data_IF_328838911440
#
_entry.id   IF_328838911440
#
_cell.length_a   1.000
_cell.length_b   1.000
_cell.length_c   1.000
_cell.angle_alpha   90.00
_cell.angle_beta   90.00
_cell.angle_gamma   90.00
#
_symmetry.space_group_name_H-M   'P 1'
#
loop_
_entity.id
_entity.type
_entity.pdbx_description
1 polymer ?
#
# COMPACT_ATOMS: atom_id res chain seq x y z
N UNK A 1 -27.29 -30.59 21.55
CA UNK A 1 -26.22 -31.10 20.63
C UNK A 1 -26.46 -30.17 19.29
N UNK A 2 -25.84 -29.12 19.57
CA UNK A 2 -25.47 -27.45 19.02
C UNK A 2 -24.74 -27.92 17.02
N UNK A 3 -25.38 -27.99 16.41
CA UNK A 3 -24.58 -28.94 15.32
C UNK A 3 -24.54 -27.15 14.52
N UNK A 4 -23.54 -26.63 14.54
CA UNK A 4 -23.10 -25.60 13.75
C UNK A 4 -22.18 -26.44 12.26
N UNK A 5 -22.64 -26.09 10.78
CA UNK A 5 -22.18 -26.27 9.81
C UNK A 5 -20.83 -25.20 9.59
N UNK A 6 -20.18 -25.54 8.80
CA UNK A 6 -18.70 -24.25 8.42
C UNK A 6 -19.58 -23.52 7.40
N UNK A 7 -19.29 -22.21 7.59
CA UNK A 7 -19.53 -21.17 6.76
C UNK A 7 -18.02 -20.35 6.08
N UNK A 8 -18.18 -20.43 4.66
CA UNK A 8 -17.13 -19.46 4.19
C UNK A 8 -17.34 -17.93 4.62
N UNK A 9 -16.53 -17.68 4.88
CA UNK A 9 -16.59 -15.83 4.72
C UNK A 9 -15.66 -15.40 3.67
N UNK A 10 -16.45 -15.10 2.73
CA UNK A 10 -15.83 -14.35 0.98
C UNK A 10 -15.52 -13.16 0.96
N UNK A 11 -15.50 -12.05 2.42
CA UNK A 11 -16.03 -10.84 2.36
C UNK A 11 -14.52 -10.18 2.15
N UNK A 12 -13.82 -10.77 1.14
CA UNK A 12 -12.06 -9.81 0.80
C UNK A 12 -11.19 -9.15 2.06
N UNK A 13 -10.47 -8.16 1.53
CA UNK A 13 -9.37 -7.82 2.60
C UNK A 13 -9.00 -6.41 2.50
N UNK A 14 -8.87 -5.65 3.51
CA UNK A 14 -8.46 -4.45 3.62
C UNK A 14 -7.42 -3.80 2.87
N UNK A 15 -7.90 -3.19 1.74
CA UNK A 15 -6.98 -2.34 1.55
C UNK A 15 -6.38 -0.59 2.22
N UNK A 16 -5.86 0.25 1.23
CA UNK A 16 -5.47 1.52 2.25
C UNK A 16 -6.34 2.20 1.28
N UNK A 17 -6.99 3.47 2.06
CA UNK A 17 -7.62 4.16 2.40
C UNK A 17 -8.14 4.84 3.70
N UNK A 18 -9.24 5.95 3.55
CA UNK A 18 -9.68 6.37 4.56
C UNK A 18 -11.14 5.54 5.25
N UNK A 19 -11.21 4.35 4.60
CA UNK A 19 -12.80 3.67 4.95
C UNK A 19 -13.07 2.94 6.37
N UNK A 20 -14.11 3.05 6.72
CA UNK A 20 -13.74 2.10 8.16
C UNK A 20 -13.17 0.25 7.52
N UNK A 21 -13.36 0.08 6.42
CA UNK A 21 -12.86 -1.17 6.58
C UNK A 21 -11.49 -1.00 5.72
N UNK A 22 -10.83 -0.08 5.59
CA UNK A 22 -9.29 0.56 4.97
C UNK A 22 -8.33 0.60 6.17
N UNK A 23 -7.11 0.47 5.92
CA UNK A 23 -6.15 0.90 6.52
C UNK A 23 -5.58 2.22 6.07
N UNK A 24 -4.97 3.05 7.43
CA UNK A 24 -4.61 4.44 6.70
C UNK A 24 -3.17 3.94 6.59
N UNK A 25 -2.82 2.39 6.78
CA UNK A 25 -1.14 1.91 6.73
C UNK A 25 -1.09 0.61 6.94
N UNK A 26 -0.51 -0.07 6.17
CA UNK A 26 -0.23 -1.89 6.49
C UNK A 26 0.49 -1.64 8.04
N UNK A 27 -0.22 -2.58 9.00
CA UNK A 27 0.08 -2.75 10.29
C UNK A 27 1.88 -2.83 10.72
N UNK A 28 2.75 -3.78 9.64
CA UNK A 28 4.26 -3.65 9.42
C UNK A 28 4.61 -2.62 9.54
N UNK A 29 4.33 -1.10 9.16
CA UNK A 29 4.75 -0.05 9.50
C UNK A 29 4.90 0.65 10.63
N UNK A 30 4.09 0.28 11.70
CA UNK A 30 3.39 0.87 12.94
C UNK A 30 4.73 1.62 13.27
N UNK A 31 5.73 0.77 13.21
CA UNK A 31 7.02 1.97 13.73
C UNK A 31 8.10 2.61 13.04
N UNK A 32 7.49 2.94 11.84
CA UNK A 32 8.31 3.51 10.99
C UNK A 32 7.39 4.92 10.34
N UNK A 33 6.09 4.59 10.53
CA UNK A 33 5.25 5.46 9.90
C UNK A 33 5.35 6.92 9.91
N UNK A 34 5.80 7.25 11.07
CA UNK A 34 5.41 8.68 11.75
C UNK A 34 6.68 9.33 11.01
N UNK A 35 7.47 8.85 10.27
CA UNK A 35 8.45 9.24 9.07
C UNK A 35 8.19 9.72 7.71
N UNK A 36 6.38 9.03 7.59
CA UNK A 36 5.76 8.87 6.35
C UNK A 36 4.73 10.24 6.35
N UNK A 37 4.52 11.31 5.30
CA UNK A 37 3.45 11.52 4.99
C UNK A 37 1.76 11.16 4.78
N UNK A 38 0.92 11.36 5.36
CA UNK A 38 -0.49 11.49 5.19
C UNK A 38 -0.97 12.40 4.11
N UNK A 39 -2.15 12.10 3.32
CA UNK A 39 -3.50 13.24 2.65
C UNK A 39 -4.06 13.52 3.73
N UNK A 40 -5.06 14.62 2.85
CA UNK A 40 -6.01 15.22 3.53
C UNK A 40 -7.09 13.90 4.39
N UNK A 41 -6.94 12.72 4.09
CA UNK A 41 -8.34 11.91 4.15
C UNK A 41 -7.21 10.88 5.39
N UNK A 42 -6.37 10.98 6.10
CA UNK A 42 -5.63 10.53 6.61
C UNK A 42 -5.18 9.19 6.79
N UNK A 43 -4.39 8.92 4.94
CA UNK A 43 -4.42 7.39 4.87
C UNK A 43 -2.72 7.89 4.22
N UNK A 44 -1.40 6.93 4.16
CA UNK A 44 -0.32 7.35 4.03
C UNK A 44 -0.35 7.81 2.77
N UNK A 45 0.36 8.88 2.30
CA UNK A 45 0.73 9.59 0.55
C UNK A 45 1.40 8.45 0.28
N UNK A 46 1.04 7.87 -1.15
CA UNK A 46 2.12 6.75 -2.26
C UNK A 46 2.35 7.62 -3.46
N UNK A 47 3.27 8.01 -3.99
CA UNK A 47 3.81 8.65 -5.08
C UNK A 47 3.71 7.92 -6.02
N UNK A 48 3.52 8.29 -7.72
CA UNK A 48 2.95 8.02 -8.83
C UNK A 48 4.44 6.59 -9.02
N UNK A 49 5.15 6.60 -8.49
CA UNK A 49 6.23 5.32 -8.45
C UNK A 49 6.41 4.64 -7.29
N UNK A 50 5.29 4.04 -6.76
CA UNK A 50 4.87 3.58 -5.20
C UNK A 50 5.53 4.02 -4.35
N UNK A 51 6.36 5.15 -4.10
CA UNK A 51 6.97 5.37 -3.24
C UNK A 51 6.32 5.74 -1.88
N UNK A 52 6.64 5.56 -1.08
CA UNK A 52 5.93 6.35 0.28
C UNK A 52 6.63 7.54 0.10
N UNK A 53 5.92 9.15 0.59
CA UNK A 53 5.85 10.11 0.43
C UNK A 53 6.60 10.72 2.50
N UNK A 54 8.30 11.29 2.45
CA UNK A 54 8.86 11.27 3.53
C UNK A 54 8.37 12.49 4.44
N UNK A 55 8.72 12.78 5.47
CA UNK A 55 8.42 14.28 6.00
C UNK A 55 9.31 15.11 5.59
N UNK A 56 10.30 14.51 5.75
CA UNK A 56 11.66 14.71 5.69
C UNK A 56 12.80 13.82 4.95
N UNK A 57 13.92 14.17 4.77
CA UNK A 57 14.89 13.73 3.80
C UNK A 57 15.95 12.51 4.87
N UNK A 58 15.08 12.28 6.16
CA UNK A 58 16.24 11.31 6.82
C UNK A 58 15.36 10.15 7.10
N UNK A 59 14.21 9.75 5.96
CA UNK A 59 13.87 8.79 6.06
C UNK A 59 14.21 7.90 4.79
N UNK A 60 14.95 6.42 5.20
CA UNK A 60 15.24 5.48 3.49
C UNK A 60 13.77 6.15 2.79
N UNK A 61 13.97 5.60 1.74
CA UNK A 61 12.62 5.51 0.71
C UNK A 61 12.47 4.11 0.61
N UNK A 62 11.06 4.14 0.56
CA UNK A 62 10.24 3.26 1.00
C UNK A 62 9.01 2.84 -0.19
N UNK A 63 9.10 1.82 -0.51
CA UNK A 63 7.84 1.83 -2.01
C UNK A 63 7.14 0.66 -1.30
N UNK A 64 5.70 0.96 -1.67
CA UNK A 64 4.73 -0.21 -1.71
C UNK A 64 4.23 -1.15 -3.05
N UNK A 65 4.46 -2.86 -2.97
CA UNK A 65 4.46 -3.70 -4.27
C UNK A 65 2.55 -4.16 -4.24
N UNK A 66 2.00 -3.30 -3.82
CA UNK A 66 0.60 -3.17 -3.98
C UNK A 66 -0.15 -2.41 -2.98
N UNK A 67 -1.38 -2.90 -2.45
CA UNK A 67 -2.44 -2.47 -1.88
C UNK A 67 -2.57 -0.61 -2.25
N UNK A 68 -2.33 -0.13 -3.01
CA UNK A 68 -2.49 0.94 -3.45
C UNK A 68 -3.55 1.18 -4.31
N UNK A 69 -4.92 0.63 -4.20
CA UNK A 69 -5.86 0.42 -5.05
C UNK A 69 -6.62 2.27 -5.18
N UNK A 70 -6.73 2.96 -3.99
CA UNK A 70 -6.74 4.40 -3.83
C UNK A 70 -6.11 5.19 -4.82
N UNK A 71 -5.06 4.99 -4.85
CA UNK A 71 -4.03 5.60 -5.38
C UNK A 71 -3.69 5.61 -6.91
N UNK A 72 -3.70 4.23 -6.86
CA UNK A 72 -2.92 3.73 -8.49
C UNK A 72 -4.23 3.18 -9.14
N UNK A 73 -5.55 2.87 -8.57
CA UNK A 73 -6.62 2.07 -9.35
C UNK A 73 -6.81 0.82 -9.29
N UNK A 74 -8.03 0.25 -9.50
CA UNK A 74 -8.96 -0.83 -9.36
C UNK A 74 -7.66 -2.21 -9.81
N UNK A 75 -7.28 -3.05 -9.08
CA UNK A 75 -6.94 -4.28 -9.53
C UNK A 75 -5.33 -4.03 -9.19
N UNK A 76 -4.98 -2.99 -8.68
CA UNK A 76 -3.40 -2.85 -8.00
C UNK A 76 -2.53 -4.13 -6.81
N UNK A 77 -4.05 -4.60 -6.16
CA UNK A 77 -2.86 -5.80 -4.92
C UNK A 77 -3.13 -7.31 -5.75
N UNK A 78 -4.23 -7.14 -6.92
CA UNK A 78 -4.77 -8.69 -7.51
C UNK A 78 -4.53 -9.06 -8.30
N UNK A 79 -4.22 -8.07 -9.23
CA UNK A 79 -3.85 -8.03 -11.03
C UNK A 79 -2.50 -8.49 -11.44
N UNK A 80 -2.77 -10.02 -11.60
CA UNK A 80 -1.60 -10.25 -12.43
C UNK A 80 -0.96 -9.47 -13.69
N UNK A 81 -2.01 -9.17 -14.43
CA UNK A 81 -1.74 -7.91 -16.14
C UNK A 81 -0.49 -7.07 -15.32
N UNK A 82 -0.93 -6.21 -13.96
CA UNK A 82 -0.41 -4.95 -13.71
C UNK A 82 0.88 -5.28 -12.99
N UNK A 83 1.38 -6.80 -12.38
CA UNK A 83 2.43 -6.74 -11.43
C UNK A 83 3.63 -6.29 -12.45
N UNK A 84 4.00 -6.59 -13.62
CA UNK A 84 4.99 -6.42 -14.45
C UNK A 84 5.27 -5.10 -14.47
N UNK A 85 4.34 -4.62 -14.89
CA UNK A 85 4.00 -2.48 -14.84
C UNK A 85 4.53 -2.16 -13.76
N UNK A 86 3.79 -2.24 -12.57
CA UNK A 86 4.11 -1.94 -11.35
C UNK A 86 5.89 -2.73 -10.97
N UNK A 87 6.41 -3.69 -10.86
CA UNK A 87 7.68 -3.72 -10.83
C UNK A 87 8.94 -3.04 -11.87
N UNK A 88 7.94 -2.28 -13.52
CA UNK A 88 9.18 -1.61 -13.65
C UNK A 88 9.38 -0.16 -13.33
N UNK A 89 8.21 -0.06 -13.09
CA UNK A 89 7.96 1.33 -12.19
C UNK A 89 8.23 1.83 -10.67
N UNK A 90 8.33 0.57 -9.72
CA UNK A 90 9.12 0.60 -8.76
C UNK A 90 10.76 0.38 -9.20
N UNK A 91 11.07 -0.24 -10.22
CA UNK A 91 12.57 -0.17 -10.51
C UNK A 91 13.17 0.80 -11.00
N UNK A 92 11.92 2.10 -11.76
CA UNK A 92 12.22 3.50 -12.33
C UNK A 92 12.81 4.09 -10.76
N UNK A 93 11.99 3.94 -10.02
CA UNK A 93 12.15 5.11 -8.92
C UNK A 93 12.82 4.57 -7.58
N UNK A 94 13.17 3.02 -7.69
CA UNK A 94 14.63 2.97 -6.94
C UNK A 94 15.94 3.43 -7.57
N UNK A 95 15.98 3.49 -8.86
CA UNK A 95 17.06 3.75 -9.83
C UNK A 95 17.20 5.67 -9.85
N UNK A 96 16.42 6.51 -9.43
CA UNK A 96 16.12 7.62 -9.02
C UNK A 96 16.86 8.10 -7.78
N UNK A 97 16.63 7.08 -6.82
CA UNK A 97 16.85 7.17 -5.74
C UNK A 97 18.30 7.16 -5.42
N UNK A 98 19.55 6.34 -6.22
CA UNK A 98 20.92 6.09 -6.51
C UNK A 98 21.12 4.85 -5.71
N UNK A 99 19.41 4.10 -5.72
CA UNK A 99 19.98 2.97 -4.95
C UNK A 99 19.87 1.16 -5.47
N UNK A 100 20.74 1.49 -6.78
CA UNK A 100 20.42 0.16 -7.79
C UNK A 100 21.65 0.44 -8.80
#
# INVERSE_FOLDING_TARGET
MDRAYPVGLATGFRVLGPNPHQEPYPALLGGVIGRFRFDFDGYVTVEPDYRLRPHADSAPPLFLSGLCESSHGIGDAGSFSLLPLRAVTILGGLRKQGTA
#
